data_IF_447694977892
#
_entry.id   IF_447694977892
#
_cell.length_a   1.000
_cell.length_b   1.000
_cell.length_c   1.000
_cell.angle_alpha   90.00
_cell.angle_beta   90.00
_cell.angle_gamma   90.00
#
_symmetry.space_group_name_H-M   'P 1'
#
loop_
_entity.id
_entity.type
_entity.pdbx_description
1 polymer ?
#
# COMPACT_ATOMS: atom_id res chain seq x y z
N UNK A 1 12.13 19.19 19.40
CA UNK A 1 12.43 19.27 17.85
C UNK A 1 13.26 20.03 17.31
N UNK A 2 14.13 19.46 16.79
CA UNK A 2 15.86 19.76 16.08
C UNK A 2 15.03 20.63 14.95
N UNK A 3 15.54 21.91 15.02
CA UNK A 3 15.76 22.91 14.02
C UNK A 3 16.65 22.52 13.37
N UNK A 4 16.46 23.18 11.74
CA UNK A 4 17.78 22.91 10.86
C UNK A 4 17.90 24.24 9.94
N UNK A 5 19.27 24.52 9.91
CA UNK A 5 19.20 25.51 9.29
C UNK A 5 18.85 25.48 7.43
N UNK A 6 18.52 26.34 6.79
CA UNK A 6 18.14 26.16 5.34
C UNK A 6 19.21 25.42 4.46
N UNK A 7 20.13 26.44 4.63
CA UNK A 7 21.54 25.58 3.64
C UNK A 7 22.21 24.17 3.96
N UNK A 8 22.11 24.17 5.46
CA UNK A 8 22.50 22.28 5.48
C UNK A 8 21.30 21.31 5.48
N UNK A 9 19.93 21.69 5.04
CA UNK A 9 18.40 21.26 4.84
C UNK A 9 18.66 20.85 3.22
N UNK A 10 19.18 22.13 2.72
CA UNK A 10 19.44 22.13 1.15
C UNK A 10 21.04 20.68 0.52
N UNK A 11 21.93 21.36 1.25
CA UNK A 11 22.75 20.15 0.79
C UNK A 11 22.59 18.49 1.28
N UNK A 12 21.74 18.79 2.20
CA UNK A 12 20.91 16.96 2.45
C UNK A 12 20.13 16.55 1.62
N UNK A 13 19.64 17.57 0.84
CA UNK A 13 18.30 17.07 0.14
C UNK A 13 19.14 17.10 -1.22
N UNK A 14 20.22 18.28 -2.00
CA UNK A 14 20.64 17.79 -2.97
C UNK A 14 20.53 18.93 -3.97
N UNK A 15 19.85 20.32 -2.79
CA UNK A 15 18.87 21.12 -3.35
C UNK A 15 19.18 22.54 -3.67
N UNK A 16 19.26 23.24 -5.13
CA UNK A 16 19.96 24.45 -5.31
C UNK A 16 18.65 25.42 -4.26
N UNK A 17 19.62 26.25 -3.43
CA UNK A 17 19.40 27.62 -2.51
C UNK A 17 19.35 28.78 -3.47
N UNK A 18 18.20 29.09 -3.20
CA UNK A 18 17.62 31.00 -3.69
C UNK A 18 17.31 31.66 -2.35
N UNK A 19 17.73 33.16 -2.03
CA UNK A 19 17.55 33.19 -0.26
C UNK A 19 18.21 33.23 0.09
N UNK A 20 17.81 33.44 1.83
CA UNK A 20 18.66 33.36 2.86
C UNK A 20 18.96 31.96 3.24
N UNK A 21 20.47 31.32 3.23
CA UNK A 21 20.81 30.23 4.26
C UNK A 21 20.87 30.34 5.57
N UNK A 22 20.57 31.16 6.18
CA UNK A 22 20.47 31.33 7.43
C UNK A 22 19.06 30.88 8.49
N UNK A 23 17.76 31.04 7.12
CA UNK A 23 16.95 30.06 7.78
C UNK A 23 16.16 29.25 8.68
N UNK A 24 15.77 29.56 9.78
CA UNK A 24 16.15 28.11 10.78
C UNK A 24 14.72 27.36 10.49
N UNK A 25 14.20 26.11 10.08
CA UNK A 25 13.71 25.86 9.51
C UNK A 25 13.07 24.42 11.15
N UNK A 26 12.13 24.51 11.29
CA UNK A 26 11.50 24.27 12.65
C UNK A 26 10.43 23.31 12.34
N UNK A 27 9.53 23.20 11.30
CA UNK A 27 8.84 22.38 10.51
C UNK A 27 8.22 22.33 9.21
N UNK A 28 7.93 21.15 8.80
CA UNK A 28 7.24 21.16 7.69
C UNK A 28 5.62 21.54 7.43
N UNK A 29 4.84 22.23 6.89
CA UNK A 29 3.43 22.67 6.81
C UNK A 29 3.25 22.41 5.30
N UNK A 30 1.58 22.46 4.87
CA UNK A 30 1.27 22.39 3.67
C UNK A 30 1.17 24.32 3.26
N UNK A 31 1.07 24.21 1.62
CA UNK A 31 1.14 26.05 1.86
C UNK A 31 0.45 26.92 1.94
N UNK A 32 -1.23 26.12 2.72
CA UNK A 32 -2.15 27.14 3.29
C UNK A 32 -2.29 27.34 4.56
N UNK A 33 -0.75 26.39 5.19
CA UNK A 33 -0.96 26.10 6.71
C UNK A 33 0.47 27.22 7.29
N UNK A 34 1.26 27.23 6.05
CA UNK A 34 3.16 27.05 6.79
C UNK A 34 2.72 28.53 6.89
N UNK A 35 3.66 29.06 7.83
CA UNK A 35 4.14 30.08 8.70
C UNK A 35 5.38 30.15 8.52
N UNK A 36 5.91 31.52 9.40
CA UNK A 36 7.59 31.49 9.76
C UNK A 36 8.17 30.09 10.13
N UNK A 37 9.41 30.33 9.68
CA UNK A 37 9.60 28.52 10.31
C UNK A 37 9.55 27.51 9.80
N UNK A 38 8.41 27.47 8.97
CA UNK A 38 7.75 26.32 8.17
C UNK A 38 8.40 26.75 7.07
N UNK A 39 8.82 25.06 6.45
CA UNK A 39 9.12 24.55 5.03
C UNK A 39 7.98 23.93 4.16
N UNK A 40 7.61 24.38 2.90
CA UNK A 40 6.69 23.74 2.25
C UNK A 40 7.23 22.81 1.35
N UNK A 41 6.40 22.45 0.21
CA UNK A 41 6.54 21.93 -1.28
C UNK A 41 5.79 22.51 -2.25
N UNK A 42 5.88 22.39 -3.44
CA UNK A 42 5.35 22.79 -4.35
C UNK A 42 5.66 22.03 -5.77
N UNK A 43 4.47 21.36 -6.42
CA UNK A 43 4.65 20.69 -7.74
C UNK A 43 3.50 20.18 -8.34
N UNK A 44 2.60 21.10 -8.17
CA UNK A 44 1.10 21.42 -9.13
C UNK A 44 1.20 23.05 -9.20
N UNK A 45 1.43 23.00 -10.80
CA UNK A 45 1.21 24.09 -11.88
C UNK A 45 0.21 24.98 -11.18
N UNK A 46 -1.10 24.24 -11.08
CA UNK A 46 -2.27 24.75 -11.34
C UNK A 46 -2.48 25.41 -9.97
N UNK A 47 -1.81 25.75 -9.13
CA UNK A 47 -2.33 26.31 -7.71
C UNK A 47 -0.99 27.41 -7.79
N UNK A 48 -0.16 27.59 -8.59
CA UNK A 48 0.77 29.12 -9.02
C UNK A 48 0.09 30.06 -8.00
N UNK A 49 -0.87 30.51 -7.83
CA UNK A 49 -1.78 31.47 -7.24
C UNK A 49 -1.46 31.81 -5.74
N UNK A 50 -0.80 30.34 -5.19
CA UNK A 50 -1.08 29.90 -3.85
C UNK A 50 0.53 30.35 -3.33
N UNK A 51 1.73 30.24 -4.47
CA UNK A 51 2.78 30.79 -4.07
C UNK A 51 3.32 31.93 -3.55
N UNK A 52 2.29 33.03 -4.18
CA UNK A 52 2.57 34.64 -4.09
C UNK A 52 1.64 34.96 -2.55
N UNK A 53 0.82 34.28 -1.79
CA UNK A 53 0.09 34.36 -0.95
C UNK A 53 0.73 33.36 0.30
N UNK A 54 1.67 32.59 -0.14
CA UNK A 54 2.14 31.84 0.91
C UNK A 54 3.23 32.26 2.22
N UNK A 55 3.35 31.56 3.42
CA UNK A 55 3.31 32.89 4.40
C UNK A 55 4.76 31.83 4.85
N UNK A 56 5.32 30.70 4.14
CA UNK A 56 6.47 29.65 4.59
C UNK A 56 7.74 30.44 4.31
N UNK A 57 8.38 30.26 5.40
CA UNK A 57 10.00 30.51 5.60
C UNK A 57 10.71 30.17 4.29
N UNK A 58 10.66 28.73 3.68
CA UNK A 58 11.14 28.50 2.41
C UNK A 58 9.67 27.61 1.74
N UNK A 59 10.34 27.63 0.25
CA UNK A 59 9.91 26.35 -0.71
C UNK A 59 10.41 25.32 -1.26
N UNK A 60 9.95 23.85 -1.50
CA UNK A 60 10.78 23.26 -2.51
C UNK A 60 9.74 23.03 -3.44
N UNK A 61 10.71 23.57 -4.98
CA UNK A 61 9.84 23.78 -5.90
C UNK A 61 10.81 23.24 -6.98
N UNK A 62 10.14 23.48 -8.46
CA UNK A 62 11.07 23.61 -10.04
C UNK A 62 11.22 24.62 -9.98
N UNK A 63 12.97 24.78 -11.02
CA UNK A 63 13.29 25.92 -11.54
C UNK A 63 12.52 26.94 -12.73
N UNK A 64 11.40 26.18 -13.35
CA UNK A 64 10.52 27.07 -13.53
C UNK A 64 9.06 27.54 -12.40
N UNK A 65 8.40 27.37 -11.60
CA UNK A 65 8.38 28.03 -10.83
C UNK A 65 8.68 29.04 -9.49
N UNK A 66 10.44 29.09 -10.10
CA UNK A 66 10.89 30.32 -8.84
C UNK A 66 10.73 30.91 -9.05
N UNK A 67 10.51 31.89 -10.21
CA UNK A 67 10.20 33.33 -10.55
C UNK A 67 8.46 33.98 -9.80
N UNK A 68 7.92 32.81 -9.50
CA UNK A 68 6.66 32.98 -8.60
C UNK A 68 6.51 32.87 -7.46
N UNK A 69 8.06 32.44 -6.67
CA UNK A 69 8.26 32.35 -5.41
C UNK A 69 8.26 33.82 -4.39
N UNK A 70 7.87 34.13 -3.46
CA UNK A 70 7.90 35.13 -2.55
C UNK A 70 8.93 35.22 -1.70
N UNK A 71 9.46 33.75 -0.79
CA UNK A 71 10.31 33.31 0.43
C UNK A 71 11.07 32.55 -0.88
N UNK A 72 12.40 32.58 0.32
CA UNK A 72 13.21 31.52 0.20
C UNK A 72 12.90 29.77 -0.77
N UNK A 73 14.10 29.00 -1.70
CA UNK A 73 13.56 28.38 -2.11
C UNK A 73 14.81 27.51 -2.52
N UNK A 74 14.30 26.10 -2.29
CA UNK A 74 14.92 24.96 -2.44
C UNK A 74 14.29 24.30 -3.82
N UNK A 75 15.27 24.21 -5.37
CA UNK A 75 15.41 23.94 -6.35
C UNK A 75 15.90 22.74 -6.50
N UNK A 76 14.96 22.14 -7.05
CA UNK A 76 15.02 20.38 -7.54
C UNK A 76 14.38 20.12 -8.52
N UNK A 77 14.18 18.70 -9.30
CA UNK A 77 14.05 18.42 -10.57
C UNK A 77 12.08 17.21 -9.87
N UNK A 78 12.15 16.91 -8.65
CA UNK A 78 11.03 16.03 -8.33
C UNK A 78 10.78 17.02 -6.58
N UNK A 79 10.06 17.99 -6.56
CA UNK A 79 9.58 18.22 -5.72
C UNK A 79 8.83 17.09 -4.23
N UNK A 80 8.08 16.61 -4.89
CA UNK A 80 7.27 15.60 -4.15
C UNK A 80 7.92 14.81 -3.77
N UNK A 81 9.29 14.01 -4.45
CA UNK A 81 10.33 13.30 -3.84
C UNK A 81 11.21 13.70 -2.92
N UNK A 82 11.80 15.24 -3.20
CA UNK A 82 12.32 16.26 -2.23
C UNK A 82 11.57 16.23 -0.72
N UNK A 83 10.02 16.10 -0.60
CA UNK A 83 9.19 16.36 0.43
C UNK A 83 9.56 15.17 1.06
N UNK A 84 9.27 14.35 0.12
CA UNK A 84 9.57 12.94 1.46
C UNK A 84 10.57 12.66 2.02
N UNK A 85 11.89 13.46 1.46
CA UNK A 85 13.45 13.03 2.07
C UNK A 85 13.27 14.00 3.18
N UNK A 86 12.89 15.25 2.96
CA UNK A 86 12.65 16.33 3.79
C UNK A 86 11.58 15.84 5.10
N UNK A 87 10.93 15.05 4.87
CA UNK A 87 9.66 14.67 5.88
C UNK A 87 10.64 13.66 6.66
N UNK A 88 11.04 12.81 5.91
CA UNK A 88 12.33 11.58 7.30
C UNK A 88 13.20 12.33 7.90
N UNK A 89 13.81 13.25 7.50
CA UNK A 89 14.58 14.20 8.10
C UNK A 89 14.14 15.03 8.98
N UNK A 90 13.11 15.44 8.99
CA UNK A 90 11.76 16.35 10.09
C UNK A 90 11.44 15.64 10.70
N UNK A 91 11.12 13.85 10.63
CA UNK A 91 9.89 13.23 11.15
C UNK A 91 10.16 12.97 12.77
N UNK A 92 9.00 13.61 13.44
CA UNK A 92 8.48 13.90 14.75
C UNK A 92 7.81 12.80 15.48
N UNK A 93 7.58 11.82 14.64
CA UNK A 93 6.98 10.09 14.59
C UNK A 93 7.68 9.85 15.72
N UNK A 94 7.01 9.50 17.02
CA UNK A 94 7.70 8.91 18.43
C UNK A 94 8.05 7.51 17.91
N UNK A 95 8.50 6.85 18.58
CA UNK A 95 9.32 5.25 18.26
C UNK A 95 8.14 4.47 18.93
N UNK A 96 7.70 3.49 18.40
CA UNK A 96 6.44 2.53 19.00
C UNK A 96 7.28 1.92 20.41
N UNK A 97 9.00 1.81 20.87
CA UNK A 97 9.23 1.85 22.08
C UNK A 97 10.65 2.08 22.39
N UNK A 98 11.07 2.43 23.78
CA UNK A 98 12.98 2.91 23.53
C UNK A 98 13.80 1.60 24.48
N UNK A 99 13.04 1.04 25.14
CA UNK A 99 13.80 0.22 25.63
C UNK A 99 13.30 -1.33 25.55
N UNK A 100 13.28 -2.37 26.60
CA UNK A 100 12.47 -3.35 26.67
C UNK A 100 12.05 -3.29 28.31
N UNK A 101 10.37 -3.31 27.93
CA UNK A 101 9.62 -2.85 29.24
C UNK A 101 9.90 -4.17 30.29
N UNK A 102 9.97 -3.08 31.61
CA UNK A 102 9.72 -4.67 32.75
C UNK A 102 8.47 -5.39 32.49
N UNK A 103 7.10 -4.93 31.97
CA UNK A 103 6.17 -5.35 31.70
C UNK A 103 5.79 -6.48 30.14
N UNK A 104 6.70 -6.47 29.60
CA UNK A 104 6.85 -7.47 28.33
C UNK A 104 7.44 -8.57 28.86
N UNK A 105 6.35 -9.72 28.11
CA UNK A 105 6.65 -11.50 28.60
C UNK A 105 7.52 -11.73 27.40
N UNK A 106 8.95 -12.29 27.98
CA UNK A 106 9.71 -12.95 26.74
C UNK A 106 10.31 -14.39 26.92
N UNK A 107 9.76 -15.32 26.40
CA UNK A 107 10.61 -16.64 26.81
C UNK A 107 11.55 -16.80 26.81
N UNK A 108 13.14 -17.60 27.90
CA UNK A 108 14.19 -17.74 27.75
C UNK A 108 15.16 -17.95 27.05
N UNK A 109 14.58 -18.09 25.78
CA UNK A 109 15.54 -18.79 24.81
C UNK A 109 15.17 -17.76 23.91
N UNK A 110 14.41 -16.56 23.37
CA UNK A 110 14.51 -15.32 22.69
C UNK A 110 15.62 -14.79 22.60
N UNK A 111 16.18 -14.85 21.32
CA UNK A 111 17.11 -14.00 20.81
C UNK A 111 17.42 -12.86 20.19
N UNK A 112 18.13 -11.90 20.70
CA UNK A 112 17.74 -10.74 20.56
C UNK A 112 19.06 -9.62 20.18
N UNK A 113 19.03 -9.11 18.85
CA UNK A 113 20.05 -8.03 18.39
C UNK A 113 20.20 -7.18 19.32
N UNK A 114 21.37 -6.34 18.93
CA UNK A 114 21.75 -4.62 19.52
C UNK A 114 20.84 -3.81 19.63
N UNK A 115 20.29 -3.09 20.40
CA UNK A 115 19.24 -2.01 20.40
C UNK A 115 18.03 -2.55 20.34
N UNK A 116 17.61 -3.67 20.64
CA UNK A 116 15.99 -3.78 20.15
C UNK A 116 15.37 -3.23 21.35
N UNK A 117 14.12 -2.61 21.13
CA UNK A 117 13.10 -2.34 21.88
C UNK A 117 12.06 -2.77 21.93
N UNK A 118 11.55 -3.31 23.16
CA UNK A 118 10.02 -3.72 23.41
C UNK A 118 9.07 -3.36 24.14
N UNK A 119 7.88 -2.32 24.00
CA UNK A 119 7.00 -2.05 24.25
C UNK A 119 6.35 -3.08 26.00
N UNK A 120 5.42 -1.81 26.45
CA UNK A 120 4.65 -2.87 27.16
C UNK A 120 3.64 -3.82 27.01
N UNK A 121 3.46 -5.14 28.22
CA UNK A 121 2.80 -6.07 27.53
C UNK A 121 2.66 -6.55 26.17
N UNK A 122 3.68 -6.84 25.73
CA UNK A 122 4.60 -7.69 24.40
C UNK A 122 4.72 -8.67 24.90
N UNK A 123 4.17 -9.89 24.18
CA UNK A 123 4.22 -11.06 24.54
C UNK A 123 5.60 -11.69 23.12
N UNK A 124 6.65 -12.53 23.67
CA UNK A 124 7.71 -13.15 22.88
C UNK A 124 7.79 -14.35 23.14
N UNK A 125 7.71 -15.33 21.74
CA UNK A 125 7.13 -16.87 22.64
C UNK A 125 8.92 -16.98 21.81
N UNK A 126 8.94 -18.24 22.43
CA UNK A 126 10.28 -19.04 22.56
C UNK A 126 10.77 -19.28 21.05
N UNK A 127 12.14 -19.39 21.23
CA UNK A 127 13.00 -19.98 19.61
C UNK A 127 12.46 -18.20 18.39
N UNK A 128 12.20 -17.66 19.30
CA UNK A 128 12.05 -15.96 18.48
C UNK A 128 13.61 -15.23 18.32
N UNK A 129 13.57 -14.75 16.93
CA UNK A 129 14.90 -14.15 16.09
C UNK A 129 14.50 -12.79 16.79
N UNK A 130 15.02 -11.42 16.99
CA UNK A 130 14.94 -9.93 16.59
C UNK A 130 16.35 -9.55 16.88
N UNK A 131 16.48 -8.99 15.23
CA UNK A 131 17.98 -8.71 15.22
C UNK A 131 18.05 -7.02 15.80
N UNK A 132 19.40 -6.51 15.68
CA UNK A 132 19.57 -5.19 15.60
C UNK A 132 18.16 -4.31 15.05
N UNK A 133 18.21 -3.53 15.65
CA UNK A 133 17.44 -2.38 16.09
C UNK A 133 15.43 -2.61 16.03
N UNK A 134 15.56 -3.97 15.77
CA UNK A 134 13.94 -4.40 16.16
C UNK A 134 13.10 -3.58 16.98
N UNK A 135 12.34 -2.94 16.80
CA UNK A 135 11.32 -1.84 17.81
C UNK A 135 9.87 -2.77 17.57
N UNK A 136 9.43 -3.55 19.28
CA UNK A 136 8.21 -4.50 19.20
C UNK A 136 7.40 -2.78 19.67
N UNK A 137 6.02 -2.80 19.02
CA UNK A 137 5.09 -1.77 20.11
C UNK A 137 4.19 -2.58 21.44
N UNK A 138 3.72 -2.36 21.93
CA UNK A 138 3.03 -2.37 23.25
C UNK A 138 2.06 -3.05 22.97
N UNK A 139 1.79 -4.24 22.89
CA UNK A 139 0.75 -5.43 23.00
C UNK A 139 0.90 -6.40 21.74
N UNK A 140 1.95 -6.17 21.40
CA UNK A 140 2.03 -7.28 20.15
C UNK A 140 2.40 -8.76 20.60
N UNK A 141 2.16 -9.19 19.89
CA UNK A 141 2.03 -11.25 20.55
C UNK A 141 3.23 -11.25 19.37
N UNK A 142 4.51 -11.82 19.21
CA UNK A 142 5.38 -12.54 18.10
C UNK A 142 5.22 -13.89 18.44
N UNK A 143 4.93 -15.21 18.19
CA UNK A 143 4.94 -16.45 18.10
C UNK A 143 5.89 -17.48 17.78
N UNK A 144 5.72 -18.39 17.72
CA UNK A 144 6.99 -19.17 18.46
C UNK A 144 7.86 -19.57 16.91
N UNK A 145 9.53 -19.25 16.91
CA UNK A 145 10.36 -19.52 15.82
C UNK A 145 10.26 -18.24 14.92
N UNK A 146 9.71 -17.29 15.10
CA UNK A 146 9.55 -16.21 14.10
C UNK A 146 10.99 -15.79 14.45
N UNK A 147 11.40 -15.03 13.03
CA UNK A 147 12.34 -13.75 12.91
C UNK A 147 12.16 -13.02 12.19
N UNK A 148 12.42 -12.13 12.74
CA UNK A 148 12.32 -10.33 12.49
C UNK A 148 13.97 -9.74 12.05
N UNK A 149 14.08 -9.04 11.03
CA UNK A 149 15.11 -8.13 10.15
C UNK A 149 15.35 -7.04 11.19
N UNK A 150 16.61 -6.52 10.40
CA UNK A 150 17.48 -5.82 11.49
C UNK A 150 16.16 -4.32 10.78
N UNK A 151 16.21 -3.50 12.11
CA UNK A 151 15.58 -2.08 11.82
C UNK A 151 14.05 -2.43 11.36
N UNK A 152 13.33 -3.52 11.80
CA UNK A 152 12.19 -3.84 11.24
C UNK A 152 11.28 -3.30 12.49
N UNK A 153 10.02 -2.61 12.06
CA UNK A 153 9.35 -1.96 13.23
C UNK A 153 7.74 -2.29 13.61
N UNK A 154 7.39 -2.74 14.80
CA UNK A 154 6.05 -3.45 14.77
C UNK A 154 5.23 -2.10 15.56
N UNK A 155 3.92 -1.31 15.05
CA UNK A 155 3.68 -0.71 15.87
C UNK A 155 2.44 -1.23 17.07
N UNK A 156 2.00 -0.93 17.71
CA UNK A 156 0.98 -1.53 18.95
C UNK A 156 0.13 -2.56 18.37
N UNK A 157 0.02 -3.64 19.48
CA UNK A 157 -0.94 -4.46 19.00
C UNK A 157 -0.91 -5.37 17.22
N UNK A 158 0.58 -5.24 17.23
CA UNK A 158 0.40 -6.45 15.98
C UNK A 158 0.69 -7.68 16.45
N UNK A 159 -0.17 -8.62 16.11
CA UNK A 159 -0.13 -10.29 15.63
C UNK A 159 0.85 -10.90 14.94
N UNK A 160 1.63 -11.32 15.11
CA UNK A 160 2.61 -12.22 14.28
C UNK A 160 2.51 -13.60 14.99
N UNK A 161 2.16 -14.88 14.18
CA UNK A 161 1.87 -16.31 14.25
C UNK A 161 3.44 -16.80 14.10
N UNK A 162 3.02 -17.85 14.36
CA UNK A 162 4.38 -18.77 14.53
C UNK A 162 5.10 -19.20 12.94
N UNK A 163 6.66 -19.59 13.13
CA UNK A 163 7.26 -19.71 12.41
C UNK A 163 7.29 -18.47 10.90
N UNK A 164 7.36 -17.29 11.18
CA UNK A 164 6.92 -16.18 10.11
C UNK A 164 8.48 -15.47 10.17
N UNK A 165 8.78 -15.50 8.63
CA UNK A 165 9.75 -14.55 8.44
C UNK A 165 9.49 -13.23 7.85
N UNK A 166 10.38 -12.49 8.62
CA UNK A 166 10.01 -11.04 8.50
C UNK A 166 11.43 -10.04 7.88
N UNK A 167 11.62 -9.31 6.94
CA UNK A 167 12.77 -9.08 6.34
C UNK A 167 13.51 -7.68 7.37
N UNK A 168 14.23 -7.14 6.82
CA UNK A 168 14.79 -5.55 7.22
C UNK A 168 13.93 -4.64 6.77
N UNK A 169 14.41 -3.66 8.11
CA UNK A 169 13.84 -2.17 7.34
C UNK A 169 12.38 -2.33 6.81
N UNK A 170 11.21 -3.47 8.04
CA UNK A 170 9.82 -3.45 7.49
C UNK A 170 9.00 -2.62 8.21
N UNK A 171 8.18 -2.14 8.19
CA UNK A 171 6.75 -1.24 8.94
C UNK A 171 5.59 -1.66 8.79
N UNK A 172 4.97 -2.09 10.24
CA UNK A 172 4.27 -3.29 10.43
C UNK A 172 2.99 -2.26 11.65
N UNK A 173 1.60 -1.28 10.93
CA UNK A 173 0.89 -0.69 11.28
C UNK A 173 -0.28 -1.78 12.15
N UNK A 174 -0.72 -1.01 13.45
CA UNK A 174 -1.60 -1.66 14.29
C UNK A 174 -2.78 -2.52 13.95
N UNK A 175 -2.93 -3.73 14.65
CA UNK A 175 -4.15 -4.49 14.40
C UNK A 175 -3.81 -5.55 13.44
N UNK A 176 -2.40 -5.37 12.19
CA UNK A 176 -1.98 -5.86 11.76
C UNK A 176 -1.87 -7.89 12.17
N UNK A 177 -2.37 -8.81 11.65
CA UNK A 177 -2.66 -10.32 11.68
C UNK A 177 -1.57 -10.90 10.98
N UNK A 178 -0.50 -11.60 10.46
CA UNK A 178 0.55 -12.34 10.05
C UNK A 178 0.46 -13.75 10.56
N UNK A 179 0.09 -14.25 9.34
CA UNK A 179 0.34 -15.40 9.91
C UNK A 179 -0.90 -16.49 10.37
N UNK A 180 -1.99 -16.00 10.41
CA UNK A 180 -2.89 -16.44 10.79
C UNK A 180 -3.68 -17.72 9.72
N UNK A 181 -4.51 -19.05 9.97
CA UNK A 181 -4.68 -20.15 9.11
C UNK A 181 -5.77 -19.62 8.04
N UNK A 182 -4.82 -19.93 6.75
CA UNK A 182 -5.89 -19.48 5.54
C UNK A 182 -7.40 -20.77 5.42
N UNK A 183 -8.20 -20.30 4.70
CA UNK A 183 -9.76 -20.86 4.28
C UNK A 183 -9.67 -22.50 4.00
N UNK A 184 -8.53 -23.34 4.62
CA UNK A 184 -8.79 -24.56 4.17
C UNK A 184 -9.52 -25.50 4.62
N UNK A 185 -10.69 -25.95 3.76
CA UNK A 185 -11.36 -27.18 4.39
C UNK A 185 -11.85 -27.97 3.24
N UNK A 186 -12.20 -29.08 3.81
CA UNK A 186 -12.52 -30.52 2.82
C UNK A 186 -14.20 -30.63 3.08
N UNK A 187 -14.56 -30.88 2.01
CA UNK A 187 -16.47 -31.16 2.40
C UNK A 187 -16.35 -32.70 2.18
N UNK A 188 -16.84 -33.36 3.81
CA UNK A 188 -17.27 -34.56 3.96
C UNK A 188 -19.06 -34.61 3.96
N UNK A 189 -19.43 -34.67 3.16
CA UNK A 189 -21.06 -34.71 3.22
C UNK A 189 -21.82 -33.77 3.93
N UNK A 190 -21.56 -32.07 3.51
CA UNK A 190 -21.85 -30.95 4.23
C UNK A 190 -21.35 -30.32 5.40
N UNK A 191 -20.63 -31.19 5.86
CA UNK A 191 -19.20 -30.89 7.38
C UNK A 191 -18.26 -30.54 6.69
N UNK A 192 -17.60 -29.14 6.98
CA UNK A 192 -16.73 -28.47 6.85
C UNK A 192 -15.21 -29.10 7.80
N UNK A 193 -14.36 -30.25 6.88
CA UNK A 193 -13.04 -30.55 7.58
C UNK A 193 -12.01 -30.04 7.56
N UNK A 194 -11.85 -29.25 8.93
CA UNK A 194 -10.46 -28.31 9.20
C UNK A 194 -9.08 -29.02 8.44
N UNK A 195 -8.60 -28.47 7.39
CA UNK A 195 -7.23 -28.88 6.51
C UNK A 195 -5.97 -27.95 7.34
N UNK A 196 -5.08 -28.28 8.39
CA UNK A 196 -4.06 -27.93 9.34
C UNK A 196 -3.56 -26.86 7.83
N UNK A 197 -3.25 -25.40 7.88
CA UNK A 197 -2.03 -24.46 7.66
C UNK A 197 -0.45 -24.69 8.00
N UNK A 198 -0.12 -25.51 7.45
CA UNK A 198 1.47 -26.32 7.83
C UNK A 198 2.63 -25.09 6.88
N UNK A 199 2.28 -24.59 6.03
CA UNK A 199 2.89 -23.59 5.56
C UNK A 199 3.22 -22.36 6.37
N UNK A 200 4.14 -21.45 5.68
CA UNK A 200 4.57 -20.28 6.41
C UNK A 200 4.00 -18.93 6.16
N UNK A 201 4.45 -17.12 6.15
CA UNK A 201 4.86 -16.49 5.98
C UNK A 201 6.28 -15.78 5.76
N UNK A 202 6.30 -15.80 4.24
CA UNK A 202 8.17 -15.03 4.09
C UNK A 202 7.93 -13.41 3.81
N UNK A 203 8.29 -12.67 4.48
CA UNK A 203 8.37 -11.01 3.88
C UNK A 203 9.53 -10.67 3.98
N UNK A 204 10.05 -9.92 2.89
CA UNK A 204 10.87 -9.58 2.26
C UNK A 204 11.65 -8.07 3.22
N UNK A 205 12.50 -7.04 2.21
CA UNK A 205 13.09 -6.24 3.15
C UNK A 205 12.56 -4.90 2.57
N UNK A 206 12.28 -4.03 3.21
CA UNK A 206 11.60 -2.56 2.98
C UNK A 206 9.84 -2.89 2.83
N UNK A 207 9.09 -3.76 3.61
CA UNK A 207 8.22 -3.55 3.37
C UNK A 207 7.56 -2.74 4.31
N UNK A 208 6.15 -2.30 3.46
CA UNK A 208 5.30 -1.53 4.87
C UNK A 208 3.85 -1.93 4.51
N UNK A 209 3.00 -2.78 5.52
CA UNK A 209 1.63 -2.96 5.81
C UNK A 209 1.25 -2.62 6.92
N UNK A 210 -0.26 -1.92 6.67
CA UNK A 210 -0.99 -1.33 6.59
C UNK A 210 -1.83 -1.70 7.74
N UNK A 211 -3.16 -1.05 8.41
CA UNK A 211 -3.40 -0.88 9.54
C UNK A 211 -4.31 -2.23 9.70
N UNK A 212 -4.53 -3.46 10.19
CA UNK A 212 -5.68 -4.20 10.45
C UNK A 212 -5.85 -4.93 9.13
N UNK A 213 -4.58 -5.13 8.65
CA UNK A 213 -4.24 -6.00 7.29
C UNK A 213 -3.98 -7.59 7.81
N UNK A 214 -4.74 -8.39 7.37
CA UNK A 214 -4.57 -9.67 7.18
C UNK A 214 -3.27 -10.96 6.01
N UNK A 215 -2.85 -11.30 6.62
CA UNK A 215 -1.78 -11.79 5.68
C UNK A 215 -1.93 -13.85 6.04
N UNK A 216 -2.77 -14.19 5.47
CA UNK A 216 -2.61 -15.84 6.11
C UNK A 216 -1.26 -16.94 5.43
N UNK A 217 -0.96 -17.81 6.57
CA UNK A 217 -0.08 -18.41 6.54
C UNK A 217 -0.70 -19.52 5.09
N UNK A 218 0.62 -19.80 4.52
CA UNK A 218 0.11 -21.07 2.77
C UNK A 218 -0.39 -22.49 3.68
N UNK A 219 -0.81 -23.25 2.88
CA UNK A 219 -1.66 -24.41 3.28
C UNK A 219 0.09 -25.27 3.63
N UNK A 220 0.89 -25.93 2.79
CA UNK A 220 2.32 -26.18 2.88
C UNK A 220 3.28 -25.31 2.55
N UNK A 221 3.65 -25.17 1.44
CA UNK A 221 3.98 -24.05 0.88
C UNK A 221 4.00 -22.64 1.50
N UNK A 222 4.87 -21.52 1.54
CA UNK A 222 4.88 -20.21 2.34
C UNK A 222 3.48 -19.28 1.50
N UNK A 223 2.86 -18.24 1.64
CA UNK A 223 2.82 -16.87 1.11
C UNK A 223 3.94 -15.94 1.56
N UNK A 224 4.34 -15.16 0.64
CA UNK A 224 5.52 -14.83 0.04
C UNK A 224 5.23 -13.63 -0.51
N UNK A 225 5.76 -12.50 0.35
CA UNK A 225 6.06 -10.58 0.16
C UNK A 225 7.41 -10.30 -0.32
N UNK A 226 7.41 -9.75 -1.74
CA UNK A 226 8.67 -9.19 -2.10
C UNK A 226 9.02 -8.18 -0.93
N UNK A 227 10.40 -8.31 -1.79
CA UNK A 227 10.82 -6.40 -1.30
C UNK A 227 10.28 -5.40 -2.03
N UNK A 228 10.55 -4.55 -0.85
CA UNK A 228 9.77 -3.07 -1.02
C UNK A 228 8.28 -3.18 -1.42
N UNK A 229 7.95 -4.07 -1.06
CA UNK A 229 5.92 -4.23 -1.09
C UNK A 229 5.33 -3.05 0.01
N UNK A 230 4.12 -2.26 -0.66
CA UNK A 230 3.73 -1.53 0.07
C UNK A 230 2.40 -2.11 -0.02
N UNK A 231 1.37 -2.32 1.38
CA UNK A 231 0.34 -2.80 1.60
C UNK A 231 -0.49 -1.85 2.55
N UNK A 232 -1.90 -1.29 2.10
CA UNK A 232 -2.64 -0.37 2.62
C UNK A 232 -3.44 -0.90 3.71
N UNK A 233 -3.84 -0.46 4.12
CA UNK A 233 -5.01 -0.70 5.58
C UNK A 233 -6.06 -2.11 5.30
N UNK A 234 -6.52 -2.20 5.65
CA UNK A 234 -7.58 -3.38 6.07
C UNK A 234 -7.76 -4.54 4.68
N UNK A 235 -6.59 -5.03 4.17
CA UNK A 235 -6.02 -5.48 2.72
C UNK A 235 -6.10 -6.74 3.38
N UNK A 236 -6.80 -8.24 2.82
CA UNK A 236 -6.83 -9.56 3.16
C UNK A 236 -5.87 -10.46 2.00
N UNK A 237 -5.08 -10.75 2.40
CA UNK A 237 -4.14 -11.55 1.46
C UNK A 237 -3.96 -12.88 2.28
N UNK A 238 -5.19 -14.15 1.06
CA UNK A 238 -4.97 -15.22 1.64
C UNK A 238 -3.62 -16.29 1.46
N UNK A 239 -3.83 -17.46 1.70
CA UNK A 239 -3.07 -18.72 1.88
C UNK A 239 -2.10 -18.80 0.36
N UNK A 240 -0.86 -18.67 0.33
CA UNK A 240 -0.22 -19.71 -0.48
C UNK A 240 0.17 -17.96 -1.79
N UNK A 241 -0.62 -16.58 -1.64
CA UNK A 241 -0.28 -15.81 -2.06
C UNK A 241 1.38 -15.45 -2.75
N UNK A 242 1.49 -14.69 -3.79
CA UNK A 242 3.01 -14.34 -3.70
C UNK A 242 2.70 -13.08 -4.86
N UNK A 243 3.19 -12.12 -3.66
CA UNK A 243 3.56 -10.75 -4.77
C UNK A 243 5.00 -10.40 -4.73
N UNK A 244 4.93 -10.03 -5.91
CA UNK A 244 6.83 -9.35 -6.49
C UNK A 244 7.09 -7.93 -6.05
N UNK A 245 8.63 -8.00 -5.82
CA UNK A 245 8.89 -6.73 -5.36
C UNK A 245 8.48 -5.02 -5.91
N UNK A 246 8.41 -4.47 -5.13
CA UNK A 246 8.04 -3.30 -5.34
C UNK A 246 6.08 -2.82 -5.86
N UNK A 247 5.66 -3.92 -5.64
CA UNK A 247 4.44 -3.86 -5.97
C UNK A 247 3.66 -3.09 -4.70
N UNK A 248 2.71 -2.35 -5.40
CA UNK A 248 1.65 -0.92 -4.31
C UNK A 248 0.26 -1.73 -3.87
N UNK A 249 -0.07 -1.64 -3.31
CA UNK A 249 -1.58 -2.73 -2.76
C UNK A 249 -2.90 -1.24 -1.91
N UNK A 250 -3.33 -1.06 -2.64
CA UNK A 250 -4.26 0.33 -1.45
C UNK A 250 -5.12 -0.78 -0.95
N UNK A 251 -5.89 0.50 -0.46
CA UNK A 251 -6.52 -0.47 1.13
C UNK A 251 -8.06 -0.84 0.66
N UNK A 252 -8.25 -1.96 1.23
CA UNK A 252 -9.64 -3.04 1.62
C UNK A 252 -9.35 -3.64 0.35
N UNK A 253 -8.28 -4.11 -0.83
CA UNK A 253 -8.04 -4.76 -1.30
C UNK A 253 -8.53 -6.38 -1.06
N UNK A 254 -8.98 -7.23 -1.82
CA UNK A 254 -9.13 -8.88 -1.05
C UNK A 254 -8.28 -10.01 -2.42
N UNK A 255 -7.27 -10.37 -1.87
CA UNK A 255 -6.80 -11.32 -2.73
C UNK A 255 -7.12 -12.86 -2.18
N UNK A 256 -7.80 -14.12 -3.26
CA UNK A 256 -8.16 -15.18 -2.87
C UNK A 256 -6.49 -16.10 -2.92
N UNK A 257 -6.57 -16.78 -2.39
CA UNK A 257 -5.57 -18.10 -2.27
C UNK A 257 -5.11 -18.50 -3.42
N UNK A 258 -3.61 -18.50 -3.76
CA UNK A 258 -2.61 -18.78 -4.87
C UNK A 258 -2.41 -17.91 -5.98
N UNK A 259 -2.77 -16.89 -5.98
CA UNK A 259 -3.12 -15.73 -6.78
C UNK A 259 -1.09 -15.29 -6.57
N UNK A 260 -0.45 -15.38 -7.63
CA UNK A 260 0.30 -14.97 -8.02
C UNK A 260 0.82 -12.91 -8.75
N UNK A 261 1.32 -12.29 -7.89
CA UNK A 261 1.60 -10.64 -8.73
C UNK A 261 2.76 -10.48 -9.20
N UNK A 262 2.92 -10.13 -10.04
CA UNK A 262 4.24 -9.68 -10.70
C UNK A 262 4.89 -8.41 -9.54
N UNK A 263 6.17 -7.84 -10.06
CA UNK A 263 6.57 -6.94 -9.62
C UNK A 263 6.16 -5.12 -10.39
N UNK A 264 6.33 -4.33 -9.36
CA UNK A 264 5.83 -2.92 -9.67
C UNK A 264 4.67 -2.91 -10.18
N UNK A 265 3.61 -4.02 -9.93
CA UNK A 265 2.36 -3.48 -10.08
C UNK A 265 1.65 -2.71 -9.23
N UNK A 266 0.54 -2.07 -9.37
CA UNK A 266 -0.34 -0.86 -8.62
C UNK A 266 -1.93 -1.49 -8.74
N UNK A 267 -1.98 -1.90 -7.28
CA UNK A 267 -3.78 -2.38 -7.02
C UNK A 267 -4.28 -1.39 -6.35
N UNK A 268 -5.29 -0.73 -7.07
CA UNK A 268 -6.28 -0.03 -6.99
C UNK A 268 -7.26 -0.47 -5.41
N UNK A 269 -7.97 0.75 -4.49
CA UNK A 269 -8.52 0.03 -3.19
C UNK A 269 -9.83 -0.03 -3.43
N UNK A 270 -9.98 -1.38 -2.67
CA UNK A 270 -11.30 -2.50 -2.97
C UNK A 270 -11.24 -2.86 -4.00
N UNK A 271 -10.38 -3.58 -4.57
CA UNK A 271 -9.67 -4.33 -5.71
C UNK A 271 -10.58 -5.57 -5.62
N UNK A 272 -10.61 -6.45 -5.83
CA UNK A 272 -11.22 -7.88 -5.92
C UNK A 272 -10.10 -8.65 -6.67
N UNK A 273 -9.56 -9.37 -6.43
CA UNK A 273 -8.91 -10.15 -7.36
C UNK A 273 -8.97 -12.15 -7.01
N UNK A 274 -9.04 -12.65 -7.96
CA UNK A 274 -9.69 -14.39 -8.19
C UNK A 274 -8.59 -15.18 -7.38
N UNK A 275 -8.31 -16.28 -6.79
CA UNK A 275 -7.27 -17.07 -6.84
C UNK A 275 -7.27 -17.97 -7.93
N UNK A 276 -5.96 -18.62 -7.50
CA UNK A 276 -5.16 -19.51 -8.80
C UNK A 276 -4.89 -18.90 -10.22
N UNK A 277 -4.64 -17.66 -10.56
CA UNK A 277 -4.16 -16.74 -11.39
C UNK A 277 -3.24 -16.44 -11.34
N UNK A 278 -2.26 -15.85 -12.42
CA UNK A 278 -1.57 -14.55 -12.52
C UNK A 278 -1.98 -12.72 -13.25
N UNK A 279 -0.95 -12.86 -12.36
CA UNK A 279 -0.80 -11.15 -13.03
C UNK A 279 0.70 -10.78 -12.88
N UNK A 280 0.85 -10.54 -14.06
CA UNK A 280 2.46 -10.15 -14.57
C UNK A 280 2.96 -8.78 -14.13
N UNK A 281 3.86 -8.52 -14.41
CA UNK A 281 4.25 -7.29 -14.46
C UNK A 281 4.22 -6.00 -14.50
N UNK A 282 4.21 -4.83 -13.73
CA UNK A 282 4.03 -3.42 -14.39
C UNK A 282 2.31 -3.87 -14.70
N UNK A 283 1.48 -4.37 -14.01
CA UNK A 283 -0.25 -4.02 -14.19
C UNK A 283 -0.56 -2.84 -12.85
N UNK A 284 -1.27 -2.25 -13.59
CA UNK A 284 -2.47 -1.32 -13.13
C UNK A 284 -3.94 -2.10 -13.10
N UNK A 285 -4.65 -1.94 -11.45
CA UNK A 285 -5.64 -2.39 -11.70
C UNK A 285 -6.09 -1.25 -11.00
N UNK A 286 -7.20 -0.20 -11.35
CA UNK A 286 -8.10 0.87 -11.15
C UNK A 286 -8.78 0.83 -9.56
N UNK A 287 -9.12 1.74 -9.15
CA UNK A 287 -10.20 0.80 -7.95
C UNK A 287 -11.58 0.58 -7.77
N UNK A 288 -11.69 -0.54 -7.35
CA UNK A 288 -12.96 -1.11 -7.25
C UNK A 288 -12.87 -2.43 -8.42
N UNK A 289 -11.77 -2.62 -9.25
CA UNK A 289 -10.97 -3.56 -9.91
C UNK A 289 -11.32 -4.86 -9.22
N UNK A 290 -12.52 -5.78 -10.37
CA UNK A 290 -12.72 -7.58 -10.28
C UNK A 290 -12.05 -7.94 -11.85
N UNK A 291 -10.75 -8.99 -10.91
CA UNK A 291 -9.93 -9.30 -11.70
C UNK A 291 -10.43 -10.86 -11.34
N UNK A 292 -10.82 -11.31 -12.48
CA UNK A 292 -11.49 -12.56 -12.83
C UNK A 292 -10.70 -13.74 -13.29
N UNK A 293 -9.86 -12.85 -14.16
CA UNK A 293 -8.72 -14.13 -15.09
C UNK A 293 -7.86 -13.64 -14.67
N UNK A 294 -6.31 -14.29 -15.30
CA UNK A 294 -4.95 -14.02 -15.06
C UNK A 294 -5.24 -12.77 -16.96
N UNK A 295 -4.15 -11.86 -16.41
CA UNK A 295 -3.09 -10.46 -16.65
C UNK A 295 -2.16 -11.08 -17.60
N UNK A 296 -2.14 -11.16 -18.64
CA UNK A 296 -0.82 -11.49 -18.93
C UNK A 296 0.42 -10.12 -19.71
N UNK A 297 -0.77 -8.90 -19.73
CA UNK A 297 0.16 -8.16 -20.47
C UNK A 297 -0.23 -6.87 -19.63
N UNK A 298 1.33 -5.85 -19.45
CA UNK A 298 1.39 -4.84 -18.78
C UNK A 298 0.46 -3.81 -19.38
N UNK A 299 -0.33 -3.21 -18.27
CA UNK A 299 -1.02 -1.67 -18.78
C UNK A 299 -1.96 -1.51 -17.66
N UNK A 300 -2.85 -1.04 -17.89
CA UNK A 300 -4.06 -0.44 -16.76
C UNK A 300 -5.48 -1.01 -17.34
N UNK A 301 -6.06 -1.78 -16.30
CA UNK A 301 -6.94 -2.44 -16.13
C UNK A 301 -7.93 -2.02 -15.38
N UNK A 302 -9.41 -2.15 -15.67
CA UNK A 302 -10.73 -1.24 -15.37
C UNK A 302 -11.91 -2.40 -15.21
N UNK A 303 -12.82 -2.22 -13.90
CA UNK A 303 -14.05 -2.84 -13.77
C UNK A 303 -15.23 -1.59 -13.58
N UNK A 304 -16.41 -1.87 -13.56
CA UNK A 304 -17.46 -1.50 -13.05
C UNK A 304 -18.05 -0.31 -13.31
N UNK A 305 -19.15 -0.01 -13.32
CA UNK A 305 -20.16 1.21 -13.82
C UNK A 305 -19.72 2.42 -13.11
N UNK A 306 -19.52 3.54 -13.17
CA UNK A 306 -19.35 4.36 -12.22
C UNK A 306 -21.20 5.44 -11.75
N UNK A 307 -20.61 5.97 -10.24
CA UNK A 307 -22.03 6.50 -10.02
C UNK A 307 -22.97 7.42 -10.89
N UNK A 308 -24.31 6.96 -10.91
CA UNK A 308 -24.81 7.96 -11.50
C UNK A 308 -25.69 8.43 -10.10
N UNK A 309 -27.20 9.11 -11.07
CA UNK A 309 -27.84 9.78 -9.88
C UNK A 309 -28.98 8.33 -9.92
N UNK A 310 -29.69 8.17 -8.48
CA UNK A 310 -30.47 6.87 -8.52
C UNK A 310 -31.74 6.68 -9.65
N UNK A 311 -31.99 7.56 -9.79
CA UNK A 311 -33.40 7.14 -10.45
C UNK A 311 -32.56 6.57 -12.07
N UNK A 312 -31.48 7.49 -12.59
CA UNK A 312 -30.85 7.00 -13.54
C UNK A 312 -30.25 5.74 -13.53
N UNK A 313 -29.61 5.39 -12.47
CA UNK A 313 -28.69 3.91 -12.30
C UNK A 313 -29.50 3.16 -12.03
N UNK A 314 -30.85 2.85 -11.70
CA UNK A 314 -32.11 1.75 -11.86
C UNK A 314 -32.32 1.33 -13.29
N UNK A 315 -32.25 2.72 -13.83
CA UNK A 315 -33.01 2.38 -15.54
C UNK A 315 -31.44 1.90 -16.37
N UNK A 316 -31.02 2.36 -16.12
CA UNK A 316 -29.09 1.87 -16.66
C UNK A 316 -28.50 -0.24 -16.30
N UNK A 317 -29.48 -0.16 -14.80
CA UNK A 317 -29.26 -1.41 -14.39
C UNK A 317 -30.11 -2.36 -14.96
N UNK A 318 -31.71 -2.32 -15.10
CA UNK A 318 -32.80 -2.80 -15.84
C UNK A 318 -32.48 -2.81 -16.90
N UNK A 319 -32.01 -2.36 -17.92
CA UNK A 319 -31.38 -2.82 -19.13
C UNK A 319 -30.21 -3.49 -19.66
N UNK A 320 -29.13 -3.43 -18.84
CA UNK A 320 -28.22 -4.02 -18.61
C UNK A 320 -28.44 -5.87 -18.24
N UNK A 321 -29.22 -6.09 -17.04
CA UNK A 321 -29.93 -7.18 -16.96
C UNK A 321 -30.83 -7.62 -18.28
N UNK A 322 -30.95 -6.96 -19.03
CA UNK A 322 -32.08 -7.28 -19.98
C UNK A 322 -31.26 -7.62 -21.37
N UNK A 323 -29.84 -6.99 -21.57
CA UNK A 323 -29.02 -6.77 -22.75
C UNK A 323 -28.99 -8.01 -23.86
N UNK A 324 -29.15 -9.46 -23.08
CA UNK A 324 -29.42 -10.46 -24.10
C UNK A 324 -30.67 -10.95 -24.96
N UNK A 325 -31.66 -10.06 -23.92
CA UNK A 325 -33.14 -9.76 -25.03
C UNK A 325 -33.07 -8.73 -25.89
N UNK A 326 -32.60 -7.38 -25.63
CA UNK A 326 -32.27 -6.23 -26.78
C UNK A 326 -31.74 -6.80 -28.12
N UNK A 327 -30.00 -7.89 -27.48
CA UNK A 327 -28.96 -8.24 -28.47
C UNK A 327 -29.93 -8.99 -29.76
N UNK A 328 -31.07 -10.34 -29.01
CA UNK A 328 -31.55 -10.99 -30.01
C UNK A 328 -32.62 -9.85 -30.66
N UNK A 329 -33.40 -9.33 -30.36
CA UNK A 329 -34.31 -7.88 -30.97
C UNK A 329 -33.68 -7.21 -31.86
N UNK A 330 -32.15 -7.03 -31.80
CA UNK A 330 -31.18 -6.22 -32.67
C UNK A 330 -31.60 -7.17 -33.59
N UNK A 331 -30.52 -8.27 -33.81
CA UNK A 331 -30.62 -9.41 -34.86
C UNK A 331 -31.53 -10.24 -35.59
N UNK A 332 -32.97 -9.96 -35.04
CA UNK A 332 -33.54 -9.83 -35.56
C UNK A 332 -34.49 -8.89 -36.42
N UNK A 333 -34.19 -7.88 -36.15
CA UNK A 333 -34.47 -6.41 -36.78
C UNK A 333 -33.27 -6.51 -38.18
N UNK A 334 -32.21 -7.15 -38.09
CA UNK A 334 -30.95 -6.84 -38.93
C UNK A 334 -31.30 -8.20 -40.11
N UNK A 335 -32.05 -9.36 -39.79
CA UNK A 335 -32.21 -10.27 -40.44
C UNK A 335 -33.41 -9.75 -41.24
N UNK A 336 -34.55 -9.11 -40.77
CA UNK A 336 -35.35 -8.91 -41.67
C UNK A 336 -35.30 -7.47 -42.52
N UNK A 337 -34.63 -6.67 -42.05
CA UNK A 337 -34.09 -5.42 -43.48
C UNK A 337 -32.99 -6.71 -44.29
N UNK A 338 -32.15 -7.17 -43.85
CA UNK A 338 -30.95 -8.12 -44.84
C UNK A 338 -32.15 -8.51 -45.83
N UNK A 339 -33.21 -8.90 -45.62
CA UNK A 339 -34.06 -9.94 -46.59
C UNK A 339 -35.13 -9.24 -47.20
N UNK A 340 -35.52 -8.01 -46.37
CA UNK A 340 -36.14 -6.90 -47.46
C UNK A 340 -34.94 -6.20 -48.66
N UNK A 341 -33.90 -5.82 -48.24
CA UNK A 341 -32.73 -5.13 -49.17
C UNK A 341 -32.02 -6.11 -50.42
N UNK A 342 -32.89 -7.45 -50.11
CA UNK A 342 -32.13 -8.47 -51.05
C UNK A 342 -33.73 -8.75 -52.00
N UNK A 343 -35.00 -8.55 -51.52
CA UNK A 343 -35.88 -8.42 -52.52
C UNK A 343 -36.19 -6.76 -52.84
N UNK A 344 -35.28 -6.13 -52.53
CA UNK A 344 -35.17 -5.23 -53.85
C UNK A 344 -34.16 -4.77 -54.34
N UNK A 345 -33.89 -5.28 -55.81
CA UNK A 345 -33.18 -4.94 -56.26
C UNK A 345 -32.69 -3.47 -56.51
N UNK A 346 -31.23 -2.85 -56.49
CA UNK A 346 -31.38 -1.26 -56.84
C UNK A 346 -32.23 -1.34 -58.25
N UNK A 347 -33.18 -0.37 -58.47
CA UNK A 347 -33.22 0.35 -59.46
C UNK A 347 -32.09 1.16 -59.62
N UNK A 348 -31.39 0.92 -60.60
CA UNK A 348 -30.77 2.14 -61.25
C UNK A 348 -31.47 3.35 -62.12
#
# INVERSE_FOLDING_TARGET
>A
MSSIRLADLAQQLDAKLHGDSELIITGIASISSAQAGHITFFSDSRFRDKLSSCQASAVVLTEENLPFSTCAALVVDNPYLTYARMAQLMDTTPKPAENISACAVLAPDVSLGQRVAIGANAVIESGVVLKDDVIIGPGCFIGKNTHIGARTRLWANVTVYHDISIGAQCLIQSGAVIGSDGFGYANDSGNWIKIPQLGRVIIGDQVEIGACTTIDRGALDDTRIGNGVMIDNQCQIAHNVVIGDNTAVAGGVIMAGSLTIGSYCMIGGASVINGHIAICDKVTVTGMGMVMRPITEPGVYSSGIPLQQNKVWRKTAALVLNISYMNKKIKAIERKLGKFNRLLPLRG
#
